data_IF_043621617826
#
_entry.id   IF_043621617826
#
_cell.length_a   1.000
_cell.length_b   1.000
_cell.length_c   1.000
_cell.angle_alpha   90.00
_cell.angle_beta   90.00
_cell.angle_gamma   90.00
#
_symmetry.space_group_name_H-M   'P 1'
#
loop_
_entity.id
_entity.type
_entity.pdbx_description
1 polymer ?
#
# COMPACT_ATOMS: atom_id res chain seq x y z
N UNK A 1 8.27 -21.13 3.08
CA UNK A 1 7.63 -20.64 4.05
C UNK A 1 6.68 -19.37 3.99
N UNK A 2 5.33 -19.91 4.83
CA UNK A 2 4.58 -18.19 4.43
C UNK A 2 4.72 -17.52 5.28
N UNK A 3 4.97 -16.61 4.42
CA UNK A 3 4.99 -15.38 5.52
C UNK A 3 4.10 -14.65 5.95
N UNK A 4 4.60 -14.90 7.68
CA UNK A 4 3.09 -14.36 8.23
C UNK A 4 3.37 -12.50 8.52
N UNK A 5 2.28 -12.31 7.95
CA UNK A 5 2.27 -10.67 8.37
C UNK A 5 1.04 -10.42 9.09
N UNK A 6 1.72 -8.79 9.58
CA UNK A 6 0.65 -8.49 10.27
C UNK A 6 -0.32 -7.67 10.29
N UNK A 7 -1.53 -7.57 10.54
CA UNK A 7 -2.78 -6.70 10.13
C UNK A 7 -2.80 -5.67 11.00
N UNK A 8 -3.06 -3.96 10.21
CA UNK A 8 -2.97 -2.83 11.02
C UNK A 8 -2.77 -2.47 12.86
N UNK A 9 -4.04 -3.34 13.03
CA UNK A 9 -4.08 -3.72 14.80
C UNK A 9 -3.11 -4.21 15.53
N UNK A 10 -2.26 -5.48 14.61
CA UNK A 10 -1.56 -6.34 15.50
C UNK A 10 -0.21 -5.19 15.58
N UNK A 11 0.16 -4.69 14.36
CA UNK A 11 1.40 -3.72 14.07
C UNK A 11 1.20 -2.51 15.43
N UNK A 12 0.27 -1.88 15.10
CA UNK A 12 0.09 -0.37 16.50
C UNK A 12 0.20 -1.59 17.95
N UNK A 13 -0.34 -2.25 18.39
CA UNK A 13 0.07 -3.08 19.27
C UNK A 13 1.05 -3.78 20.13
N UNK A 14 1.85 -3.99 18.72
CA UNK A 14 3.42 -3.89 18.10
C UNK A 14 4.31 -2.53 19.10
N UNK A 15 3.67 -1.90 18.02
CA UNK A 15 4.20 -0.15 18.61
C UNK A 15 4.20 0.06 20.10
N UNK A 16 3.26 -0.11 20.62
CA UNK A 16 2.51 0.19 22.05
C UNK A 16 3.38 -0.97 22.98
N UNK A 17 3.32 -1.85 22.62
CA UNK A 17 4.76 -3.01 23.59
C UNK A 17 5.66 -2.32 23.25
N UNK A 18 6.41 -2.44 22.28
CA UNK A 18 7.75 -1.55 22.44
C UNK A 18 8.04 -0.43 23.11
N UNK A 19 6.91 0.69 23.06
CA UNK A 19 6.85 1.90 23.81
C UNK A 19 6.94 1.29 25.66
N UNK A 20 6.12 0.63 25.53
CA UNK A 20 6.51 -0.08 27.02
C UNK A 20 7.68 -0.42 27.37
N UNK A 21 8.63 -0.42 26.77
CA UNK A 21 10.23 -1.27 26.30
C UNK A 21 9.77 -2.69 26.45
N UNK A 22 9.22 -3.34 25.81
CA UNK A 22 9.60 -4.75 25.28
C UNK A 22 10.58 -5.05 24.01
N UNK A 23 11.38 -5.85 24.85
CA UNK A 23 12.66 -5.82 23.71
C UNK A 23 11.68 -6.48 22.25
N UNK A 24 12.83 -6.20 21.01
CA UNK A 24 12.87 -6.45 19.87
C UNK A 24 12.42 -8.09 19.78
N UNK A 25 12.87 -8.66 20.04
CA UNK A 25 12.91 -10.14 20.46
C UNK A 25 11.99 -10.74 20.81
N UNK A 26 11.70 -10.54 22.02
CA UNK A 26 10.67 -10.12 22.53
C UNK A 26 9.12 -10.54 21.75
N UNK A 27 8.39 -9.50 21.19
CA UNK A 27 7.75 -9.21 20.08
C UNK A 27 8.04 -9.80 18.97
N UNK A 28 9.50 -10.09 18.12
CA UNK A 28 9.77 -11.31 17.06
C UNK A 28 9.11 -12.60 17.33
N UNK A 29 9.29 -13.02 18.72
CA UNK A 29 8.59 -14.25 19.28
C UNK A 29 7.50 -14.28 19.58
N UNK A 30 6.59 -13.79 19.93
CA UNK A 30 5.48 -13.21 20.40
C UNK A 30 4.83 -13.13 18.64
N UNK A 31 4.79 -12.62 18.50
CA UNK A 31 4.19 -11.87 16.56
C UNK A 31 4.66 -13.32 15.75
N UNK A 32 5.18 -14.09 15.94
CA UNK A 32 5.97 -15.28 15.11
C UNK A 32 6.49 -14.48 13.90
N UNK A 33 7.44 -13.49 13.93
CA UNK A 33 8.13 -12.46 13.27
C UNK A 33 9.42 -12.93 13.04
N UNK A 34 10.09 -12.16 11.95
CA UNK A 34 11.70 -11.74 12.21
C UNK A 34 11.75 -10.23 13.14
N UNK A 35 12.84 -10.33 13.56
CA UNK A 35 13.38 -8.77 14.32
C UNK A 35 13.18 -7.87 13.13
N UNK A 36 14.33 -8.03 11.77
CA UNK A 36 13.97 -7.31 11.09
C UNK A 36 12.03 -7.03 10.73
N UNK A 37 11.38 -7.36 10.44
CA UNK A 37 9.91 -7.16 10.62
C UNK A 37 9.51 -6.22 11.65
N UNK A 38 9.67 -6.55 12.81
CA UNK A 38 9.60 -5.88 14.25
C UNK A 38 10.16 -4.37 13.85
N UNK A 39 11.67 -4.51 13.63
CA UNK A 39 12.59 -3.11 13.12
C UNK A 39 11.64 -2.53 11.99
N UNK A 40 11.10 -2.75 10.91
CA UNK A 40 10.73 -2.01 10.18
C UNK A 40 9.05 -1.43 10.07
N UNK A 41 8.51 -2.42 11.58
CA UNK A 41 7.19 -2.03 12.17
C UNK A 41 7.51 -0.83 12.78
N UNK A 42 8.39 -0.85 13.50
CA UNK A 42 8.98 0.63 14.58
C UNK A 42 9.18 1.52 13.74
N UNK A 43 9.96 1.52 12.15
CA UNK A 43 10.68 2.82 11.54
C UNK A 43 9.79 3.04 11.32
N UNK A 44 8.53 2.72 10.86
CA UNK A 44 6.77 3.17 10.10
C UNK A 44 5.76 3.39 11.13
N UNK A 45 5.98 3.67 12.33
CA UNK A 45 5.32 4.04 13.59
C UNK A 45 3.77 4.56 13.02
N UNK A 46 4.62 5.98 12.84
CA UNK A 46 3.83 7.43 12.37
C UNK A 46 3.06 6.76 11.33
N UNK A 47 3.15 6.00 10.43
CA UNK A 47 1.85 5.86 9.19
C UNK A 47 1.36 4.93 9.80
N UNK A 48 1.53 3.76 10.84
CA UNK A 48 0.90 2.59 11.17
C UNK A 48 -0.09 3.03 11.95
N UNK A 49 0.23 4.38 13.03
CA UNK A 49 -0.57 5.21 13.72
C UNK A 49 -1.85 5.83 12.91
N UNK A 50 -1.22 6.49 12.10
CA UNK A 50 -2.11 7.63 11.07
C UNK A 50 -3.21 6.86 10.57
N UNK A 51 -2.75 5.82 9.93
CA UNK A 51 -3.88 4.49 9.11
C UNK A 51 -4.53 4.20 10.17
N UNK A 52 -4.43 3.43 11.63
CA UNK A 52 -5.02 3.47 12.51
C UNK A 52 -6.31 4.61 13.21
N UNK A 53 -5.97 5.54 13.26
CA UNK A 53 -6.55 6.92 13.55
C UNK A 53 -7.57 7.22 12.47
N UNK A 54 -7.25 6.96 11.26
CA UNK A 54 -8.14 7.18 9.93
C UNK A 54 -9.19 6.25 9.97
N UNK A 55 -9.36 5.17 10.88
CA UNK A 55 -9.80 4.13 10.52
C UNK A 55 -9.79 2.95 9.52
N UNK A 56 -9.02 2.98 8.87
CA UNK A 56 -8.47 2.31 8.16
C UNK A 56 -9.09 0.86 8.59
N UNK A 57 -9.17 0.18 7.59
CA UNK A 57 -9.71 -1.39 7.68
C UNK A 57 -7.95 -2.16 8.77
N UNK A 58 -8.69 -1.94 10.38
CA UNK A 58 -8.22 -2.61 10.79
C UNK A 58 -7.23 -4.11 10.64
N UNK A 59 -7.91 -4.88 9.65
CA UNK A 59 -7.51 -6.46 9.17
C UNK A 59 -6.61 -5.76 8.07
N UNK A 60 -6.52 -5.20 7.41
CA UNK A 60 -5.34 -4.52 5.87
C UNK A 60 -4.33 -4.99 6.63
N UNK A 61 -3.30 -5.90 6.25
CA UNK A 61 -2.01 -6.51 6.40
C UNK A 61 -1.23 -6.12 5.57
N UNK A 62 -1.33 -5.20 4.23
CA UNK A 62 -0.56 -4.18 3.48
C UNK A 62 -0.70 -2.88 3.65
N UNK A 63 0.36 -2.05 3.51
CA UNK A 63 0.00 -0.67 3.64
C UNK A 63 -0.60 0.16 2.52
N UNK A 64 -1.36 1.21 2.74
CA UNK A 64 -1.32 1.74 1.37
C UNK A 64 -0.17 2.26 0.02
N UNK A 65 -0.56 1.99 -0.90
CA UNK A 65 0.26 2.59 -2.17
C UNK A 65 0.67 3.82 -1.39
N UNK A 66 1.71 4.31 -1.84
CA UNK A 66 2.51 5.69 -2.05
C UNK A 66 1.20 6.84 -2.86
N UNK A 67 1.11 7.60 -2.18
CA UNK A 67 -0.16 8.87 -2.65
C UNK A 67 0.27 9.24 -3.96
N UNK A 68 1.02 9.22 -4.67
CA UNK A 68 0.98 9.05 -6.26
C UNK A 68 0.54 8.17 -6.81
N UNK A 69 0.47 6.94 -6.57
CA UNK A 69 0.13 5.54 -6.92
C UNK A 69 -1.59 5.81 -6.94
N UNK A 70 -1.90 6.25 -5.72
CA UNK A 70 -3.27 5.93 -5.23
C UNK A 70 -3.63 7.11 -6.35
N UNK A 71 -3.57 8.19 -6.28
CA UNK A 71 -4.13 9.70 -7.25
C UNK A 71 -3.81 8.78 -8.72
N UNK A 72 -2.63 8.09 -8.82
CA UNK A 72 -3.26 7.34 -10.70
C UNK A 72 -3.82 6.04 -10.54
N UNK A 73 -4.02 5.45 -9.60
CA UNK A 73 -5.13 4.54 -9.49
C UNK A 73 -6.18 4.88 -9.46
N UNK A 74 -6.83 6.17 -8.89
CA UNK A 74 -8.22 6.61 -8.78
C UNK A 74 -8.30 7.35 -10.37
N UNK A 75 -7.57 8.22 -10.83
CA UNK A 75 -7.70 8.47 -11.88
C UNK A 75 -7.47 7.63 -13.00
N UNK A 76 -7.15 7.05 -13.33
CA UNK A 76 -7.08 5.83 -14.09
C UNK A 76 -8.62 4.74 -13.82
N UNK A 77 -9.02 4.75 -12.49
CA UNK A 77 -10.48 4.21 -12.48
C UNK A 77 -11.57 5.22 -13.06
N UNK A 78 -11.72 6.50 -12.82
CA UNK A 78 -12.31 7.45 -13.44
C UNK A 78 -12.80 7.16 -14.63
N UNK A 79 -11.27 7.57 -15.21
CA UNK A 79 -11.13 7.26 -16.72
C UNK A 79 -12.13 6.45 -17.38
N UNK A 80 -11.87 5.40 -17.27
CA UNK A 80 -12.09 3.94 -17.36
C UNK A 80 -13.56 3.64 -17.22
N UNK A 81 -14.41 4.33 -15.83
CA UNK A 81 -15.80 4.19 -15.51
C UNK A 81 -16.73 5.38 -16.68
N UNK A 82 -15.69 6.37 -16.89
CA UNK A 82 -16.29 7.52 -18.29
C UNK A 82 -16.50 6.86 -19.29
N UNK A 83 -15.54 5.77 -19.92
CA UNK A 83 -15.82 4.81 -20.81
C UNK A 83 -16.58 4.42 -21.24
N UNK A 84 -16.63 3.38 -19.85
CA UNK A 84 -17.81 2.32 -19.81
C UNK A 84 -19.13 2.59 -19.86
N UNK A 85 -19.41 3.55 -19.14
CA UNK A 85 -21.17 4.70 -19.35
C UNK A 85 -21.16 4.74 -20.83
N UNK A 86 -20.19 5.08 -21.15
CA UNK A 86 -20.48 5.53 -22.91
C UNK A 86 -20.72 3.44 -23.63
N UNK A 87 -20.81 2.88 -22.85
CA UNK A 87 -20.56 1.76 -23.68
C UNK A 87 -19.31 1.35 -24.29
N UNK A 88 -18.52 2.01 -24.62
CA UNK A 88 -17.41 1.82 -25.09
C UNK A 88 -16.76 0.37 -24.41
N UNK A 89 -16.15 -0.79 -25.13
CA UNK A 89 -15.24 -1.87 -24.40
C UNK A 89 -13.90 -0.98 -24.62
N UNK A 90 -13.16 -1.42 -23.88
CA UNK A 90 -11.55 -1.13 -22.86
C UNK A 90 -11.10 -2.39 -23.00
N UNK A 91 -9.80 -2.47 -23.54
CA UNK A 91 -8.63 -3.65 -23.53
C UNK A 91 -8.05 -3.10 -22.62
N UNK A 92 -7.57 -4.17 -22.13
CA UNK A 92 -6.16 -4.05 -20.63
C UNK A 92 -5.46 -3.30 -21.52
N UNK A 93 -4.50 -3.34 -23.06
CA UNK A 93 -3.55 -2.73 -23.09
C UNK A 93 -4.11 -0.87 -23.20
N UNK A 94 -5.07 -0.78 -23.59
CA UNK A 94 -5.57 0.79 -23.78
C UNK A 94 -5.89 1.03 -22.36
N UNK A 95 -6.38 0.69 -21.35
CA UNK A 95 -5.63 0.95 -19.56
C UNK A 95 -4.76 1.29 -19.18
N UNK A 96 -3.66 0.18 -19.15
CA UNK A 96 -2.04 -0.01 -19.56
C UNK A 96 -1.36 1.53 -20.30
N UNK A 97 -1.76 2.06 -21.15
CA UNK A 97 -1.80 3.40 -22.52
C UNK A 97 -2.20 4.31 -21.62
N UNK A 98 -3.31 4.61 -21.00
CA UNK A 98 -3.81 5.35 -20.46
C UNK A 98 -3.00 5.61 -18.86
N UNK A 99 -3.13 4.65 -18.13
CA UNK A 99 -2.24 5.09 -16.69
C UNK A 99 -0.88 5.45 -16.87
N UNK A 100 0.10 4.83 -17.91
CA UNK A 100 1.22 5.49 -18.50
C UNK A 100 1.11 7.27 -18.56
N UNK A 101 0.41 7.63 -19.36
CA UNK A 101 0.08 8.67 -19.71
C UNK A 101 -0.59 9.54 -18.33
N UNK A 102 -1.42 8.97 -18.01
CA UNK A 102 -1.98 9.68 -16.07
C UNK A 102 -1.02 10.22 -15.28
N UNK A 103 -0.01 8.52 -15.21
CA UNK A 103 1.33 8.89 -14.20
C UNK A 103 2.53 9.69 -15.29
N UNK A 104 2.74 10.00 -16.47
CA UNK A 104 3.00 11.52 -16.74
C UNK A 104 2.78 13.20 -16.39
N UNK A 105 1.37 12.85 -16.29
CA UNK A 105 0.52 14.03 -15.97
C UNK A 105 0.83 14.69 -14.46
N UNK A 106 0.45 12.90 -13.62
CA UNK A 106 1.02 13.32 -12.02
C UNK A 106 2.57 13.48 -11.63
N UNK A 107 3.44 13.38 -12.72
CA UNK A 107 4.54 13.55 -12.11
C UNK A 107 5.24 12.75 -11.70
N UNK A 108 5.97 13.47 -10.47
CA UNK A 108 6.93 12.03 -9.30
C UNK A 108 8.25 12.03 -9.92
N UNK A 109 9.04 11.10 -9.19
CA UNK A 109 10.70 11.04 -9.61
C UNK A 109 10.86 10.70 -10.98
N UNK A 110 10.57 9.44 -11.47
CA UNK A 110 10.63 8.67 -12.50
C UNK A 110 9.36 8.72 -13.15
N UNK A 111 8.47 9.50 -13.71
CA UNK A 111 7.47 9.50 -14.23
C UNK A 111 7.13 8.49 -15.20
N UNK A 112 8.32 8.63 -16.66
CA UNK A 112 8.33 7.47 -18.02
C UNK A 112 9.19 6.13 -17.27
N UNK A 113 9.53 5.65 -16.15
CA UNK A 113 9.52 4.37 -15.75
C UNK A 113 8.62 3.54 -15.54
N UNK A 114 7.45 4.38 -14.97
CA UNK A 114 6.40 3.53 -14.99
C UNK A 114 5.58 2.29 -16.03
N UNK A 115 5.69 1.30 -16.21
CA UNK A 115 5.39 0.67 -17.08
C UNK A 115 4.40 0.01 -17.38
N UNK A 116 3.14 0.13 -16.30
CA UNK A 116 1.95 -0.19 -15.97
C UNK A 116 1.75 -1.69 -17.07
N UNK A 117 2.57 -2.70 -16.09
CA UNK A 117 3.00 -4.22 -16.80
C UNK A 117 1.53 -5.11 -16.07
N UNK A 118 1.66 -6.04 -16.65
CA UNK A 118 0.35 -6.96 -16.76
C UNK A 118 0.45 -7.36 -15.16
N UNK A 119 1.02 -6.98 -14.59
CA UNK A 119 0.75 -7.57 -12.96
C UNK A 119 0.46 -6.18 -12.45
N UNK A 120 0.81 -4.95 -12.73
CA UNK A 120 -0.30 -3.44 -12.50
C UNK A 120 -1.79 -4.01 -12.68
N UNK A 121 -1.70 -4.07 -14.14
CA UNK A 121 -3.33 -4.22 -14.71
C UNK A 121 -4.03 -5.23 -13.90
#
# INVERSE_FOLDING_TARGET
ATKHTLTLSEKVQLIRENENNTSYRTLADYYKISIGSVSNVIKRKAECIENYEHNENSTKKRNFRDELNQQLDQKVYEWFAIQRSKNIPISGPLIQAQAREIRRQLGGANPDEFKASNGWL
#
